data_IF_638796055641
#
_entry.id   IF_638796055641
#
_cell.length_a   1.000
_cell.length_b   1.000
_cell.length_c   1.000
_cell.angle_alpha   90.00
_cell.angle_beta   90.00
_cell.angle_gamma   90.00
#
_symmetry.space_group_name_H-M   'P 1'
#
loop_
_entity.id
_entity.type
_entity.pdbx_description
1 polymer ?
#
# COMPACT_ATOMS: atom_id res chain seq x y z
N UNK A 1 39.68 -38.64 -16.82
CA UNK A 1 38.15 -38.29 -17.37
C UNK A 1 37.53 -38.37 -15.74
N UNK A 2 37.79 -37.79 -14.67
CA UNK A 2 37.39 -37.32 -13.73
C UNK A 2 37.03 -36.04 -12.99
N UNK A 3 37.98 -35.06 -13.74
CA UNK A 3 38.07 -33.64 -13.77
C UNK A 3 36.43 -32.61 -14.43
N UNK A 4 36.40 -33.49 -15.22
CA UNK A 4 35.60 -32.73 -16.01
C UNK A 4 33.80 -33.08 -15.25
N UNK A 5 33.88 -33.81 -14.47
CA UNK A 5 32.61 -34.21 -14.19
C UNK A 5 32.62 -33.55 -12.66
N UNK A 6 33.43 -32.98 -12.14
CA UNK A 6 33.85 -32.17 -11.00
C UNK A 6 33.51 -30.80 -11.54
N UNK A 7 34.08 -30.07 -12.75
CA UNK A 7 33.82 -29.13 -13.11
C UNK A 7 32.11 -28.50 -13.53
N UNK A 8 31.48 -29.65 -14.40
CA UNK A 8 30.39 -29.42 -14.63
C UNK A 8 28.84 -29.82 -13.33
N UNK A 9 29.37 -30.28 -12.11
CA UNK A 9 28.54 -30.27 -10.96
C UNK A 9 28.58 -28.76 -10.14
N UNK A 10 29.77 -28.40 -9.80
CA UNK A 10 30.00 -26.60 -9.85
C UNK A 10 29.20 -25.85 -10.55
N UNK A 11 28.74 -25.57 -11.87
CA UNK A 11 28.28 -24.29 -12.76
C UNK A 11 26.94 -24.71 -12.25
N UNK A 12 26.46 -25.57 -12.31
CA UNK A 12 24.79 -26.06 -11.82
C UNK A 12 24.37 -25.30 -10.94
N UNK A 13 25.46 -25.39 -9.81
CA UNK A 13 24.71 -24.13 -8.38
C UNK A 13 24.90 -23.49 -8.27
N UNK A 14 25.22 -22.56 -9.06
CA UNK A 14 25.54 -20.90 -9.17
C UNK A 14 23.54 -20.39 -10.38
N UNK A 15 23.40 -20.75 -10.83
CA UNK A 15 22.28 -20.69 -12.04
C UNK A 15 21.11 -20.44 -11.00
N UNK A 16 20.85 -20.99 -9.51
CA UNK A 16 19.88 -20.74 -8.62
C UNK A 16 19.82 -20.05 -7.60
N UNK A 17 20.63 -19.05 -7.69
CA UNK A 17 20.35 -17.25 -7.15
C UNK A 17 19.72 -16.47 -7.61
N UNK A 18 19.25 -16.67 -8.94
CA UNK A 18 19.09 -15.12 -9.74
C UNK A 18 16.87 -15.32 -9.01
N UNK A 19 16.59 -15.94 -8.10
CA UNK A 19 15.26 -15.58 -7.68
C UNK A 19 15.51 -14.41 -6.31
N UNK A 20 15.55 -13.40 -6.73
CA UNK A 20 15.62 -11.89 -5.85
C UNK A 20 14.07 -11.04 -6.39
N UNK A 21 13.12 -11.61 -5.20
CA UNK A 21 12.30 -10.80 -4.51
C UNK A 21 11.22 -10.20 -5.34
N UNK A 22 10.57 -10.80 -6.55
CA UNK A 22 9.61 -10.89 -6.94
C UNK A 22 8.29 -10.76 -6.01
N UNK A 23 8.22 -11.56 -5.14
CA UNK A 23 6.85 -11.69 -4.18
C UNK A 23 7.28 -10.56 -3.34
N UNK A 24 8.22 -10.06 -2.86
CA UNK A 24 8.34 -8.70 -1.61
C UNK A 24 7.66 -7.67 -3.09
N UNK A 25 8.04 -7.36 -3.91
CA UNK A 25 7.77 -6.15 -5.07
C UNK A 25 6.02 -6.19 -5.06
N UNK A 26 5.41 -7.40 -5.22
CA UNK A 26 4.09 -7.87 -5.29
C UNK A 26 3.60 -7.58 -4.61
N UNK A 27 3.61 -7.69 -3.10
CA UNK A 27 3.21 -7.28 -1.57
C UNK A 27 3.20 -5.73 -1.06
N UNK A 28 4.36 -4.98 -1.68
CA UNK A 28 4.35 -3.67 -1.06
C UNK A 28 3.46 -3.13 -2.37
N UNK A 29 3.19 -3.47 -3.86
CA UNK A 29 2.28 -2.85 -4.35
C UNK A 29 0.97 -2.82 -3.96
N UNK A 30 0.80 -3.89 -3.51
CA UNK A 30 -0.67 -4.17 -2.94
C UNK A 30 -0.85 -3.92 -1.93
N UNK A 31 -0.11 -3.50 -0.59
CA UNK A 31 -0.31 -2.71 0.27
C UNK A 31 -0.09 -1.14 -0.11
N UNK A 32 0.60 -0.71 -1.22
CA UNK A 32 0.23 1.16 -1.28
C UNK A 32 -0.87 0.85 -2.36
N UNK A 33 -0.83 -0.03 -2.71
CA UNK A 33 -3.21 0.26 -3.64
C UNK A 33 -3.76 0.66 -2.04
N UNK A 34 -3.50 -0.66 -1.28
CA UNK A 34 -4.45 -0.28 -0.13
C UNK A 34 -4.61 0.63 0.46
N UNK A 35 -3.32 1.34 1.21
CA UNK A 35 -2.78 3.05 1.39
C UNK A 35 -4.00 3.69 0.72
N UNK A 36 -3.54 3.68 -0.70
CA UNK A 36 -3.68 4.49 -1.65
C UNK A 36 -5.53 4.69 -1.54
N UNK A 37 -6.06 3.54 -1.74
CA UNK A 37 -7.91 3.58 -1.56
C UNK A 37 -8.39 3.68 -0.33
N UNK A 38 -7.68 3.21 0.81
CA UNK A 38 -7.93 4.19 2.32
C UNK A 38 -7.84 5.42 2.47
N UNK A 39 -7.06 5.94 1.82
CA UNK A 39 -6.92 7.26 1.84
C UNK A 39 -7.57 8.19 1.15
N UNK A 40 -7.75 7.83 -0.15
CA UNK A 40 -9.11 8.48 -1.27
C UNK A 40 -10.59 8.12 -0.40
N UNK A 41 -10.72 7.35 0.28
CA UNK A 41 -12.18 6.47 1.17
C UNK A 41 -11.87 7.76 2.38
N UNK A 42 -11.09 7.88 2.62
CA UNK A 42 -11.01 9.23 4.04
C UNK A 42 -11.38 10.01 3.56
N UNK A 43 -10.69 10.85 2.36
CA UNK A 43 -10.93 12.14 1.88
C UNK A 43 -12.18 12.28 1.22
N UNK A 44 -12.72 11.25 0.56
CA UNK A 44 -14.15 11.34 0.39
C UNK A 44 -15.04 11.65 1.10
N UNK A 45 -14.79 10.64 2.20
CA UNK A 45 -16.36 11.23 3.60
C UNK A 45 -16.17 12.65 4.33
N UNK A 46 -14.54 12.93 4.39
CA UNK A 46 -14.33 13.89 5.37
C UNK A 46 -14.94 15.87 4.12
N UNK A 47 -15.32 14.98 2.68
CA UNK A 47 -15.96 16.07 1.53
C UNK A 47 -14.15 16.84 1.31
N UNK A 48 -13.34 16.44 1.23
CA UNK A 48 -12.15 16.38 0.47
C UNK A 48 -11.49 15.73 -0.76
N UNK A 49 -12.78 15.81 -1.39
CA UNK A 49 -12.57 15.43 -3.01
C UNK A 49 -11.41 16.04 -3.60
N UNK A 50 -11.13 17.45 -3.80
CA UNK A 50 -9.90 18.27 -4.32
C UNK A 50 -8.43 17.33 -3.86
N UNK A 51 -8.19 16.74 -3.21
CA UNK A 51 -6.89 16.23 -3.14
C UNK A 51 -6.66 15.39 -3.75
N UNK A 52 -5.50 15.70 -4.39
CA UNK A 52 -4.62 14.37 -5.62
C UNK A 52 -3.20 13.67 -4.71
N UNK A 53 -3.13 12.26 -4.77
CA UNK A 53 -1.64 11.80 -4.78
C UNK A 53 -1.15 12.70 -5.72
N UNK A 54 0.47 12.82 -5.09
CA UNK A 54 1.44 13.78 -5.20
C UNK A 54 2.59 12.65 -6.64
N UNK A 55 2.57 13.33 -7.56
CA UNK A 55 3.06 12.33 -8.60
C UNK A 55 4.31 11.39 -8.00
N UNK A 56 5.19 11.38 -7.45
CA UNK A 56 6.65 11.36 -7.06
C UNK A 56 5.85 10.27 -5.51
N UNK A 57 4.92 10.46 -5.57
CA UNK A 57 4.56 8.80 -4.19
C UNK A 57 3.35 7.93 -5.13
N UNK A 58 3.58 7.87 -5.92
CA UNK A 58 2.76 6.40 -7.44
C UNK A 58 3.60 5.40 -7.56
N UNK A 59 5.10 5.65 -6.47
CA UNK A 59 6.19 4.69 -6.57
C UNK A 59 5.26 3.88 -5.11
N UNK A 60 5.24 2.56 -5.49
CA UNK A 60 4.29 1.68 -4.83
C UNK A 60 5.51 0.82 -3.59
N UNK A 61 6.78 1.68 -3.21
CA UNK A 61 7.78 1.68 -2.14
C UNK A 61 7.41 2.51 -1.00
N UNK A 62 6.72 3.60 -1.24
CA UNK A 62 6.24 4.70 -0.51
C UNK A 62 5.22 3.94 0.29
N UNK A 63 5.97 4.09 1.98
CA UNK A 63 4.68 4.34 2.82
C UNK A 63 4.20 5.45 4.02
N UNK A 64 4.61 6.25 2.95
CA UNK A 64 4.53 7.85 3.41
C UNK A 64 3.70 8.56 2.19
N UNK A 65 2.41 9.01 2.14
CA UNK A 65 1.71 9.56 0.98
C UNK A 65 1.68 11.01 0.82
N UNK A 66 1.95 12.00 0.00
CA UNK A 66 1.50 13.33 0.37
C UNK A 66 0.36 13.44 -0.87
N UNK A 67 -0.37 14.26 0.03
CA UNK A 67 -1.99 14.72 -1.01
C UNK A 67 -1.76 16.04 -1.49
N UNK A 68 -1.57 16.51 -2.28
CA UNK A 68 -2.09 18.25 -2.24
C UNK A 68 -3.42 18.20 -3.18
N UNK A 69 -3.72 19.66 -2.40
CA UNK A 69 -5.44 20.38 -2.68
C UNK A 69 -5.16 20.92 -3.89
N UNK A 70 -6.08 20.25 -5.09
CA UNK A 70 -6.50 21.04 -6.16
C UNK A 70 -6.97 22.25 -6.32
N UNK A 71 -6.36 23.76 -6.55
CA UNK A 71 -7.34 24.93 -6.44
C UNK A 71 -8.31 25.14 -7.79
N UNK A 72 -9.12 24.39 -7.49
CA UNK A 72 -10.24 24.33 -8.31
C UNK A 72 -11.52 25.06 -7.25
N UNK A 73 -11.61 25.48 -6.35
CA UNK A 73 -12.71 25.56 -5.27
C UNK A 73 -12.29 27.19 -5.18
N UNK A 74 -12.57 28.39 -5.42
CA UNK A 74 -12.98 30.07 -5.09
C UNK A 74 -14.25 29.69 -4.15
N UNK A 75 -14.46 28.95 -3.26
CA UNK A 75 -15.49 28.64 -2.68
C UNK A 75 -15.16 27.75 -1.37
N UNK A 76 -13.96 27.95 -1.05
CA UNK A 76 -13.71 27.45 0.24
C UNK A 76 -13.70 28.58 1.77
N UNK A 77 -14.47 28.46 2.37
CA UNK A 77 -14.55 29.13 3.49
C UNK A 77 -13.86 29.29 4.27
N UNK A 78 -13.32 28.23 5.03
CA UNK A 78 -12.23 27.67 6.06
C UNK A 78 -10.68 27.48 5.12
N UNK A 79 -9.68 28.15 6.00
CA UNK A 79 -8.33 27.65 5.38
C UNK A 79 -7.77 26.35 5.54
N UNK A 80 -7.99 25.39 4.41
CA UNK A 80 -7.14 24.27 4.76
C UNK A 80 -5.71 24.01 4.23
N UNK A 81 -4.94 23.09 4.58
CA UNK A 81 -3.43 22.86 4.67
C UNK A 81 -3.73 22.44 3.23
N UNK A 82 -2.52 23.26 2.48
CA UNK A 82 -2.06 23.35 0.98
C UNK A 82 -1.88 21.21 0.46
N UNK A 83 -1.33 20.52 1.56
CA UNK A 83 -1.16 19.60 1.31
C UNK A 83 -1.31 18.64 2.65
N UNK A 84 -1.47 17.51 2.83
CA UNK A 84 -1.76 16.73 3.30
C UNK A 84 -1.16 15.35 3.54
N UNK A 85 -0.54 14.96 4.59
CA UNK A 85 0.30 14.29 5.02
C UNK A 85 0.18 12.66 5.53
N UNK A 86 0.14 11.60 4.64
CA UNK A 86 -0.07 10.57 5.79
C UNK A 86 0.74 9.25 5.50
N UNK A 87 0.74 8.45 6.56
CA UNK A 87 1.61 7.13 7.20
C UNK A 87 0.79 5.83 7.59
N UNK A 88 1.24 5.21 6.35
CA UNK A 88 0.34 3.81 6.37
C UNK A 88 0.80 2.91 7.28
N UNK A 89 0.39 2.40 8.03
CA UNK A 89 0.82 1.33 9.09
C UNK A 89 -0.10 0.43 9.50
N UNK A 90 1.28 -0.97 8.20
CA UNK A 90 0.53 -2.03 8.97
C UNK A 90 0.77 -2.68 9.38
N UNK A 91 0.24 -3.32 11.12
CA UNK A 91 0.18 -3.84 11.98
C UNK A 91 0.45 -5.06 12.01
N UNK A 92 0.67 -6.53 12.78
CA UNK A 92 0.16 -7.75 13.20
C UNK A 92 -1.60 -8.06 12.88
N UNK A 93 -2.01 -9.16 12.49
CA UNK A 93 -3.14 -9.64 12.37
C UNK A 93 -3.80 -8.63 11.00
N UNK A 94 -3.18 -8.32 10.42
CA UNK A 94 -3.48 -7.70 8.84
C UNK A 94 -4.34 -6.09 9.39
N UNK A 95 -4.49 -5.27 10.54
CA UNK A 95 -4.75 -4.10 11.32
C UNK A 95 -4.06 -3.20 10.22
N UNK A 96 -4.96 -2.24 9.34
CA UNK A 96 -4.17 -0.98 8.81
C UNK A 96 -4.64 0.21 9.85
N UNK A 97 -3.12 0.81 9.82
CA UNK A 97 -3.91 2.15 10.25
C UNK A 97 -3.27 3.60 9.31
N UNK A 98 -4.29 4.50 8.95
CA UNK A 98 -4.03 5.89 8.72
C UNK A 98 -3.80 6.67 9.50
N UNK A 99 -2.70 7.39 9.39
CA UNK A 99 -1.86 8.36 10.34
C UNK A 99 -2.08 9.66 9.61
N UNK A 100 -2.73 10.55 9.93
CA UNK A 100 -2.54 12.12 9.43
C UNK A 100 -1.55 13.11 9.80
N UNK A 101 -0.72 13.57 9.77
CA UNK A 101 0.11 14.22 9.77
C UNK A 101 -0.08 15.42 9.98
N UNK A 102 0.49 15.80 11.40
CA UNK A 102 0.36 17.14 11.78
C UNK A 102 1.74 18.31 11.62
N UNK A 103 1.98 18.85 10.06
CA UNK A 103 2.81 19.79 10.04
C UNK A 103 3.29 20.66 10.68
N UNK A 104 2.47 21.10 12.06
CA UNK A 104 2.86 22.08 12.70
C UNK A 104 3.13 21.48 14.09
N UNK A 105 2.87 20.84 14.36
CA UNK A 105 3.39 19.74 15.78
C UNK A 105 4.24 18.69 15.55
N UNK A 106 4.63 18.24 13.82
CA UNK A 106 5.59 16.74 14.03
C UNK A 106 4.38 15.20 14.33
N UNK A 107 3.70 15.76 14.91
CA UNK A 107 2.80 14.24 15.40
C UNK A 107 2.07 13.65 14.30
N UNK A 108 1.91 12.70 14.48
CA UNK A 108 0.99 11.51 13.42
C UNK A 108 -0.05 11.19 14.48
N UNK A 109 -1.76 11.47 14.08
CA UNK A 109 -2.70 11.25 14.42
C UNK A 109 -3.81 9.83 13.62
N UNK A 110 -3.39 9.35 14.56
CA UNK A 110 -4.56 7.75 13.93
C UNK A 110 -6.11 8.33 13.43
N UNK A 111 -6.22 8.77 11.91
CA UNK A 111 -7.35 8.75 11.63
C UNK A 111 -8.73 7.99 11.06
N UNK A 112 -8.08 6.74 10.94
CA UNK A 112 -8.62 5.53 10.67
C UNK A 112 -7.84 4.15 11.14
N UNK A 113 -8.57 3.54 11.30
CA UNK A 113 -7.65 1.62 11.53
C UNK A 113 -8.84 0.88 11.41
N UNK A 114 -8.30 -0.14 10.73
CA UNK A 114 -9.32 -1.27 10.22
C UNK A 114 -8.84 -2.31 10.06
N UNK A 115 -9.45 -3.78 10.07
CA UNK A 115 -8.55 -4.68 10.56
C UNK A 115 -9.35 -5.48 9.14
N UNK A 116 -8.66 -6.18 7.98
CA UNK A 116 -8.73 -6.15 6.99
C UNK A 116 -8.54 -7.95 6.82
N UNK A 117 -9.51 -8.19 7.12
CA UNK A 117 -9.61 -10.28 7.02
C UNK A 117 -8.90 -10.46 5.57
N UNK A 118 -8.12 -12.19 6.42
CA UNK A 118 -7.40 -12.46 5.00
C UNK A 118 -8.42 -13.06 4.12
N UNK A 119 -7.95 -12.70 2.56
CA UNK A 119 -9.18 -13.39 1.52
C UNK A 119 -9.42 -14.67 2.27
N UNK A 120 -8.99 -15.63 2.95
CA UNK A 120 -9.81 -17.02 3.34
C UNK A 120 -10.68 -16.90 4.03
N UNK A 121 -10.58 -15.95 5.17
CA UNK A 121 -11.63 -15.59 5.75
C UNK A 121 -12.80 -15.20 5.20
N UNK A 122 -12.72 -14.03 4.16
CA UNK A 122 -13.77 -13.90 3.63
C UNK A 122 -14.49 -14.58 2.85
N UNK A 123 -13.47 -15.64 2.48
CA UNK A 123 -14.25 -16.84 1.12
C UNK A 123 -14.85 -17.42 2.61
N UNK A 124 -15.16 -17.69 3.85
CA UNK A 124 -15.94 -18.67 5.10
C UNK A 124 -16.94 -17.54 5.29
N UNK A 125 -16.66 -16.31 5.19
CA UNK A 125 -17.60 -15.18 5.19
C UNK A 125 -19.16 -14.97 4.70
N UNK A 126 -18.81 -15.22 3.09
CA UNK A 126 -19.38 -14.69 2.08
C UNK A 126 -19.83 -16.05 1.87
N UNK A 127 -21.41 -16.13 1.53
CA UNK A 127 -22.39 -17.16 1.57
C UNK A 127 -22.21 -17.72 0.15
N UNK A 128 -21.15 -16.92 -0.77
CA UNK A 128 -21.78 -17.06 -2.43
C UNK A 128 -20.17 -17.78 -2.36
N UNK A 129 -20.22 -19.07 -2.55
CA UNK A 129 -19.19 -19.83 -3.32
C UNK A 129 -19.45 -19.30 -4.51
N UNK A 130 -17.97 -19.59 -5.30
CA UNK A 130 -18.10 -19.42 -6.71
C UNK A 130 -18.17 -20.66 -6.83
N UNK A 131 -19.54 -21.15 -8.05
CA UNK A 131 -19.07 -22.64 -8.59
C UNK A 131 -17.90 -22.44 -9.23
N UNK A 132 -17.17 -24.02 -8.84
CA UNK A 132 -16.30 -24.57 -9.69
C UNK A 132 -16.75 -24.30 -11.32
N UNK A 133 -15.74 -23.85 -12.30
CA UNK A 133 -16.05 -23.76 -13.46
C UNK A 133 -15.76 -25.60 -13.98
N UNK A 134 -16.23 -25.72 -15.15
CA UNK A 134 -16.21 -27.13 -15.64
C UNK A 134 -15.24 -27.23 -16.55
#
# INVERSE_FOLDING_TARGET
MNLYIKVMGLILICTLTACQNETEKAVNAQQHFMCKALIQGFLSTQHLTDYELNLEDHHPLKTQLNYTAQRKSAQRLMPQPKQLQFNCIQGDNAKVQLHLVDPTQAQAHVVLSLNIPKAIDIKRLTAYQLPAQP
#
